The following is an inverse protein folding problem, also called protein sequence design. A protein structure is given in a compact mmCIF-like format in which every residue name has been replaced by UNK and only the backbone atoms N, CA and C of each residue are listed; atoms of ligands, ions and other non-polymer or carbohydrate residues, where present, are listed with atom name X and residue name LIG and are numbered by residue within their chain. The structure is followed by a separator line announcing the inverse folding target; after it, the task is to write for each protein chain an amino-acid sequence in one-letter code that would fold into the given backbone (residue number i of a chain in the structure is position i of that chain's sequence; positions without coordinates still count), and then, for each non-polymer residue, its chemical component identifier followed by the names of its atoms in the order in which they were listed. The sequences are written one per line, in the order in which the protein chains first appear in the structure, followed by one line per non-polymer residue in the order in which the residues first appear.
data_IF_885947710126
#
_entry.id   IF_885947710126
#
_cell.length_a   1.000
_cell.length_b   1.000
_cell.length_c   1.000
_cell.angle_alpha   90.00
_cell.angle_beta   90.00
_cell.angle_gamma   90.00
#
_symmetry.space_group_name_H-M   'P 1'
#
loop_
_entity.id
_entity.type
_entity.pdbx_description
1 polymer ?
#
# COMPACT_ATOMS: atom_id res chain seq x y z
N UNK A 1 4.04 -10.19 -4.91
CA UNK A 1 3.43 -9.25 -3.40
C UNK A 1 2.79 -10.05 -2.91
N UNK A 2 1.81 -10.93 -3.10
CA UNK A 2 0.47 -11.00 -2.29
C UNK A 2 1.40 -12.71 -1.60
N UNK A 3 2.44 -13.64 -2.23
CA UNK A 3 2.74 -14.35 -1.60
C UNK A 3 3.94 -13.93 -0.58
N UNK A 4 4.56 -12.78 -0.51
CA UNK A 4 5.39 -12.48 0.11
C UNK A 4 4.48 -11.76 1.61
N UNK A 5 3.46 -10.76 1.66
CA UNK A 5 2.33 -10.42 2.23
C UNK A 5 2.14 -11.86 3.57
N UNK A 6 1.47 -12.52 2.86
CA UNK A 6 1.50 -13.73 3.47
C UNK A 6 2.40 -14.13 4.40
N UNK A 7 3.77 -14.99 3.61
CA UNK A 7 5.29 -15.08 4.02
C UNK A 7 5.31 -14.04 5.18
N UNK A 8 5.66 -13.16 5.21
CA UNK A 8 6.51 -12.05 6.27
C UNK A 8 5.44 -11.65 7.14
N UNK A 9 3.86 -11.70 6.78
CA UNK A 9 3.00 -11.66 7.79
C UNK A 9 2.92 -12.58 8.83
N UNK A 10 3.00 -14.03 8.26
CA UNK A 10 3.30 -15.00 9.18
C UNK A 10 4.22 -15.38 10.36
N UNK A 11 5.65 -14.81 9.58
CA UNK A 11 6.86 -14.76 10.02
C UNK A 11 7.26 -13.36 11.24
N UNK A 12 6.39 -12.17 10.52
CA UNK A 12 6.28 -10.95 11.74
C UNK A 12 5.53 -11.23 13.03
N UNK A 13 4.92 -11.68 12.91
CA UNK A 13 4.21 -12.76 14.19
C UNK A 13 4.50 -13.40 15.03
N UNK A 14 5.13 -14.43 14.20
CA UNK A 14 5.62 -15.94 14.27
C UNK A 14 7.19 -16.12 14.76
N UNK A 15 7.98 -14.83 14.31
CA UNK A 15 9.31 -15.24 14.77
C UNK A 15 9.84 -13.38 15.28
N UNK A 16 9.53 -12.82 14.38
CA UNK A 16 10.36 -11.25 15.07
C UNK A 16 10.06 -10.27 13.96
N UNK A 17 9.50 -8.94 14.19
CA UNK A 17 9.52 -7.73 13.21
C UNK A 17 10.34 -7.12 13.18
N UNK A 18 11.73 -7.31 13.38
CA UNK A 18 12.63 -6.74 12.74
C UNK A 18 13.53 -7.88 11.62
N UNK A 19 13.35 -8.89 12.21
CA UNK A 19 14.18 -10.59 11.30
C UNK A 19 13.16 -10.45 9.96
N UNK A 20 11.89 -10.14 10.13
CA UNK A 20 11.20 -10.45 9.23
C UNK A 20 11.29 -9.30 8.47
N UNK A 21 11.51 -8.01 8.74
CA UNK A 21 11.91 -7.03 8.01
C UNK A 21 13.55 -7.34 7.04
N UNK A 22 14.31 -7.32 8.01
CA UNK A 22 16.01 -7.68 7.49
C UNK A 22 15.41 -8.37 6.30
N UNK A 23 14.89 -9.78 6.44
CA UNK A 23 15.12 -10.64 5.10
C UNK A 23 14.04 -10.38 3.73
N UNK A 24 13.15 -9.65 4.26
CA UNK A 24 12.05 -8.94 3.32
C UNK A 24 13.34 -8.36 2.65
N UNK A 25 13.91 -7.24 3.17
CA UNK A 25 15.11 -6.29 2.20
C UNK A 25 16.07 -6.94 1.59
N UNK A 26 16.56 -7.92 1.96
CA UNK A 26 17.59 -8.84 1.54
C UNK A 26 17.08 -9.14 0.12
N UNK A 27 16.00 -10.10 -0.04
CA UNK A 27 15.20 -10.54 -0.92
C UNK A 27 15.24 -8.98 -1.86
N UNK A 28 14.72 -8.24 -1.82
CA UNK A 28 14.50 -7.26 -2.61
C UNK A 28 15.95 -6.52 -2.86
N UNK A 29 16.95 -6.33 -2.10
CA UNK A 29 18.17 -6.00 -2.69
C UNK A 29 18.53 -7.46 -3.78
N UNK A 30 18.75 -7.93 -3.21
CA UNK A 30 19.51 -9.52 -4.44
C UNK A 30 18.39 -9.59 -5.30
N UNK A 31 17.46 -9.69 -5.68
CA UNK A 31 16.71 -9.68 -6.52
C UNK A 31 16.21 -8.45 -7.44
N UNK A 32 16.47 -7.00 -6.93
CA UNK A 32 16.51 -6.02 -7.88
C UNK A 32 17.80 -5.90 -8.54
N UNK A 33 18.93 -6.52 -7.55
CA UNK A 33 20.27 -6.27 -8.34
C UNK A 33 20.32 -7.79 -9.38
N UNK A 34 19.50 -8.33 -9.30
CA UNK A 34 19.93 -9.85 -10.23
C UNK A 34 18.68 -9.22 -11.46
N UNK A 35 17.78 -8.26 -11.44
CA UNK A 35 16.50 -7.83 -12.48
C UNK A 35 17.76 -6.63 -13.50
N UNK A 36 18.61 -6.03 -12.66
CA UNK A 36 19.25 -5.16 -13.22
C UNK A 36 20.08 -6.00 -14.44
N UNK A 37 20.60 -6.99 -13.95
CA UNK A 37 21.74 -7.66 -14.41
C UNK A 37 21.33 -8.64 -15.31
N UNK A 38 19.83 -8.76 -15.62
CA UNK A 38 19.04 -10.18 -16.63
C UNK A 38 19.86 -10.11 -17.56
N UNK A 39 19.72 -11.67 -18.15
CA UNK A 39 20.89 -11.97 -19.42
C UNK A 39 19.42 -12.87 -20.46
N UNK A 40 19.66 -12.78 -21.41
CA UNK A 40 18.56 -13.71 -22.12
C UNK A 40 19.08 -14.86 -23.51
N UNK A 41 20.70 -14.93 -22.97
CA UNK A 41 21.45 -15.54 -23.19
C UNK A 41 21.56 -15.74 -25.68
N UNK A 42 21.04 -14.19 -25.61
CA UNK A 42 21.03 -14.38 -27.08
C UNK A 42 19.32 -13.69 -27.56
N UNK A 43 18.49 -14.42 -27.00
CA UNK A 43 17.30 -14.32 -27.10
C UNK A 43 16.41 -13.57 -26.36
N UNK A 44 15.37 -12.94 -26.70
CA UNK A 44 14.26 -11.79 -26.08
C UNK A 44 13.09 -12.63 -25.36
N UNK A 45 13.14 -13.72 -25.50
CA UNK A 45 11.92 -14.22 -24.79
C UNK A 45 12.92 -14.95 -23.63
N UNK A 46 14.01 -15.12 -23.35
CA UNK A 46 14.70 -15.95 -22.66
C UNK A 46 14.87 -14.66 -21.50
N UNK A 47 15.22 -13.31 -22.34
CA UNK A 47 15.58 -11.89 -21.53
C UNK A 47 14.19 -11.76 -20.73
N UNK A 48 13.31 -11.96 -20.99
CA UNK A 48 11.92 -11.35 -20.40
C UNK A 48 11.43 -12.49 -19.44
N UNK A 49 11.49 -13.54 -19.73
CA UNK A 49 11.43 -14.98 -18.73
C UNK A 49 12.15 -14.62 -17.45
N UNK A 50 13.67 -14.62 -17.37
CA UNK A 50 14.35 -13.79 -16.42
C UNK A 50 13.95 -13.21 -15.81
N UNK A 51 13.69 -11.59 -16.33
CA UNK A 51 13.02 -10.41 -15.55
C UNK A 51 12.08 -10.52 -15.02
N UNK A 52 11.32 -11.52 -15.60
CA UNK A 52 9.76 -12.10 -15.25
C UNK A 52 9.84 -12.54 -13.49
N UNK A 53 10.92 -13.83 -13.98
CA UNK A 53 11.29 -14.19 -12.44
C UNK A 53 11.52 -13.73 -11.23
N UNK A 54 12.78 -12.57 -11.90
CA UNK A 54 13.30 -11.41 -10.56
C UNK A 54 12.68 -10.60 -10.22
N UNK A 55 11.51 -10.19 -11.17
CA UNK A 55 10.25 -9.73 -10.83
C UNK A 55 9.62 -10.18 -9.91
N UNK A 56 8.99 -11.60 -9.78
CA UNK A 56 8.31 -12.47 -9.08
C UNK A 56 8.92 -12.14 -7.64
N UNK A 57 10.04 -12.51 -7.64
CA UNK A 57 11.17 -12.44 -6.44
C UNK A 57 11.62 -11.02 -5.47
N UNK A 58 11.49 -10.02 -6.40
CA UNK A 58 11.35 -9.34 -6.03
C UNK A 58 9.86 -8.28 -4.94
N UNK A 59 9.35 -9.07 -6.26
CA UNK A 59 7.77 -8.71 -5.27
C UNK A 59 7.35 -9.66 -4.17
N UNK A 60 8.03 -10.45 -3.85
CA UNK A 60 8.05 -11.12 -2.64
C UNK A 60 8.83 -10.56 -1.53
N UNK A 61 9.73 -9.72 -1.52
CA UNK A 61 10.31 -9.08 -0.80
C UNK A 61 10.07 -7.73 -0.59
N UNK A 62 9.14 -6.77 -1.85
CA UNK A 62 8.30 -5.92 -1.71
C UNK A 62 6.87 -6.48 -0.59
N UNK A 63 6.64 -7.37 -0.27
CA UNK A 63 5.62 -8.14 -0.41
C UNK A 63 5.66 -7.85 1.06
N UNK A 64 6.80 -8.27 2.27
CA UNK A 64 7.01 -8.59 3.22
C UNK A 64 7.40 -7.03 3.84
N UNK A 65 7.72 -6.33 3.14
CA UNK A 65 7.69 -4.34 3.80
C UNK A 65 6.44 -3.80 4.05
N UNK A 66 5.50 -4.40 3.55
CA UNK A 66 3.90 -4.22 3.66
C UNK A 66 3.52 -4.41 5.13
N UNK A 67 3.41 -5.76 5.61
CA UNK A 67 2.99 -6.55 7.20
C UNK A 67 3.97 -6.12 7.89
N UNK A 68 5.07 -6.60 7.94
CA UNK A 68 6.04 -6.59 8.85
C UNK A 68 6.41 -4.54 8.86
N UNK A 69 6.72 -4.12 8.35
CA UNK A 69 7.01 -2.32 7.86
C UNK A 69 5.80 -1.61 8.87
N UNK A 70 4.53 -1.98 8.37
CA UNK A 70 3.08 -1.02 8.76
C UNK A 70 3.29 -1.11 10.34
N UNK A 71 3.35 -2.71 10.51
CA UNK A 71 3.16 -2.96 12.06
C UNK A 71 3.98 -2.80 12.54
N UNK A 72 5.00 -2.63 12.24
CA UNK A 72 6.04 -2.10 13.46
C UNK A 72 6.15 -1.03 13.75
N UNK A 73 5.80 0.03 12.56
CA UNK A 73 5.78 1.32 12.65
C UNK A 73 4.34 1.68 13.38
N UNK A 74 3.15 1.16 13.75
CA UNK A 74 1.94 0.94 14.03
C UNK A 74 2.54 1.07 15.70
N UNK A 75 3.58 0.30 15.98
CA UNK A 75 3.52 -0.37 17.06
C UNK A 75 4.83 0.51 17.52
N UNK A 76 5.74 1.25 17.21
CA UNK A 76 6.43 2.19 17.20
C UNK A 76 5.58 3.20 17.77
N UNK A 77 4.69 4.01 16.74
CA UNK A 77 3.88 4.77 16.99
C UNK A 77 2.85 4.68 18.28
N UNK A 78 2.80 3.97 18.83
CA UNK A 78 1.99 3.89 20.38
C UNK A 78 2.79 4.52 21.20
N UNK A 79 4.43 4.63 21.24
CA UNK A 79 5.45 5.09 21.90
C UNK A 79 5.60 6.66 21.87
N UNK A 80 4.92 6.77 21.21
CA UNK A 80 5.11 8.66 21.46
C UNK A 80 3.66 9.24 21.61
N UNK A 81 3.59 10.44 22.01
CA UNK A 81 2.60 11.37 22.69
C UNK A 81 1.18 11.16 21.62
N UNK A 82 0.54 10.83 22.71
CA UNK A 82 -1.12 10.88 22.33
C UNK A 82 -1.21 12.42 21.63
N UNK A 83 -2.24 12.04 20.25
CA UNK A 83 -2.33 13.04 19.48
C UNK A 83 -1.99 13.35 18.20
N UNK A 84 -0.61 12.90 18.01
CA UNK A 84 0.08 12.80 16.95
C UNK A 84 -0.01 11.18 16.15
N UNK A 85 0.04 10.15 16.96
CA UNK A 85 0.40 8.90 16.37
C UNK A 85 -0.09 8.45 14.94
N UNK A 86 -1.67 8.77 14.49
CA UNK A 86 -1.75 8.24 13.03
C UNK A 86 -0.50 9.12 12.04
N UNK A 87 -0.46 10.30 12.16
CA UNK A 87 -0.33 11.58 11.21
C UNK A 87 1.47 10.85 11.29
N UNK A 88 2.50 10.33 12.25
CA UNK A 88 3.34 9.74 12.32
C UNK A 88 3.57 8.62 11.20
N UNK A 89 2.41 7.50 11.72
CA UNK A 89 2.65 6.65 10.87
C UNK A 89 2.24 6.75 9.69
N UNK A 90 1.41 7.90 9.33
CA UNK A 90 0.88 7.74 7.55
C UNK A 90 2.25 8.57 7.11
N UNK A 91 3.24 8.81 7.70
CA UNK A 91 4.20 10.25 7.55
C UNK A 91 5.54 8.98 6.64
N UNK A 92 5.52 8.03 7.68
CA UNK A 92 6.46 7.21 7.33
C UNK A 92 6.17 5.82 6.60
N UNK A 93 4.63 5.81 6.61
CA UNK A 93 4.27 4.83 5.69
C UNK A 93 3.70 5.36 4.26
N UNK A 94 2.36 5.72 3.96
CA UNK A 94 1.66 6.24 3.03
C UNK A 94 2.69 7.79 2.22
N UNK A 95 3.44 8.17 3.02
CA UNK A 95 4.10 9.81 2.33
C UNK A 95 5.54 8.98 1.74
N UNK A 96 5.85 8.21 1.98
CA UNK A 96 6.91 7.71 1.82
C UNK A 96 7.15 6.67 0.84
N UNK A 97 5.87 5.78 0.37
CA UNK A 97 5.62 5.12 -0.80
C UNK A 97 5.33 5.98 -1.65
N UNK A 98 4.41 7.52 -1.25
CA UNK A 98 3.85 8.10 -2.65
C UNK A 98 5.61 8.82 -3.12
N UNK A 99 6.35 9.27 -1.97
CA UNK A 99 7.51 10.18 -2.73
C UNK A 99 8.60 8.69 -3.26
N UNK A 100 8.51 7.79 -3.03
CA UNK A 100 9.06 6.59 -3.95
C UNK A 100 8.29 6.22 -4.98
N UNK A 101 6.90 6.60 -5.27
CA UNK A 101 6.33 6.45 -7.03
C UNK A 101 7.21 8.03 -7.28
N UNK A 102 7.21 8.93 -6.94
CA UNK A 102 7.46 10.53 -7.31
C UNK A 102 9.13 10.01 -7.76
N UNK A 103 9.95 9.63 -7.03
CA UNK A 103 11.15 9.27 -7.51
C UNK A 103 11.21 8.28 -8.25
N UNK A 104 10.68 6.79 -8.15
CA UNK A 104 10.56 5.59 -9.50
C UNK A 104 10.14 6.49 -10.59
N UNK A 105 9.33 7.36 -11.00
CA UNK A 105 9.00 7.95 -12.29
C UNK A 105 10.18 8.95 -12.81
N UNK A 106 10.58 10.14 -11.63
CA UNK A 106 11.95 10.50 -12.02
C UNK A 106 13.17 10.28 -12.57
N UNK A 107 13.66 9.30 -11.94
CA UNK A 107 14.71 8.91 -11.76
C UNK A 107 14.91 7.88 -13.13
N UNK A 108 13.31 6.90 -14.34
CA UNK A 108 13.89 6.99 -15.25
C UNK A 108 13.31 7.74 -15.93
N UNK A 109 12.79 8.95 -15.82
CA UNK A 109 12.88 10.25 -17.21
C UNK A 109 13.98 10.99 -17.14
N UNK A 110 14.68 11.30 -15.79
CA UNK A 110 16.53 11.31 -16.25
C UNK A 110 17.62 10.83 -16.82
N UNK A 111 17.34 9.18 -16.62
CA UNK A 111 18.21 8.60 -17.32
C UNK A 111 17.71 8.24 -18.91
N UNK A 112 16.73 8.42 -19.03
CA UNK A 112 16.22 8.19 -20.46
C UNK A 112 16.74 9.78 -21.64
N UNK A 113 16.33 10.88 -20.69
CA UNK A 113 16.79 12.06 -21.32
C UNK A 113 18.39 11.73 -21.48
N UNK A 114 19.28 11.56 -20.43
CA UNK A 114 20.55 11.29 -20.36
C UNK A 114 21.05 10.21 -22.03
N UNK A 115 20.44 9.31 -21.47
CA UNK A 115 20.68 7.80 -22.29
C UNK A 115 20.91 8.34 -23.84
N UNK A 116 19.36 8.82 -24.13
CA UNK A 116 18.32 9.42 -25.13
C UNK A 116 17.64 8.09 -25.66
N UNK A 117 16.90 7.72 -26.35
CA UNK A 117 16.24 6.69 -27.29
C UNK A 117 17.22 5.97 -27.69
N UNK A 118 18.97 6.14 -27.92
CA UNK A 118 19.81 5.40 -28.64
C UNK A 118 20.17 4.09 -28.20
N UNK A 119 19.94 4.14 -26.66
CA UNK A 119 20.79 3.76 -25.51
C UNK A 119 19.99 2.98 -24.26
N UNK A 120 18.71 2.41 -25.09
CA UNK A 120 17.45 1.95 -23.96
C UNK A 120 18.37 1.28 -23.34
N UNK A 121 18.60 0.08 -24.05
CA UNK A 121 19.66 -1.22 -23.07
C UNK A 121 20.17 -0.82 -22.12
N UNK A 122 20.97 0.17 -22.38
CA UNK A 122 21.57 0.52 -21.14
C UNK A 122 21.03 1.75 -19.74
N UNK A 123 19.85 2.57 -20.53
CA UNK A 123 19.13 2.79 -19.55
C UNK A 123 18.34 1.92 -18.78
N UNK A 124 17.26 1.16 -19.03
CA UNK A 124 16.79 0.17 -18.08
C UNK A 124 17.22 -0.31 -16.90
N UNK A 125 18.71 -0.68 -17.75
CA UNK A 125 19.52 -1.67 -16.34
C UNK A 125 20.19 -0.87 -15.08
N UNK A 126 20.31 0.05 -16.17
CA UNK A 126 20.90 1.45 -14.73
C UNK A 126 19.99 2.02 -13.88
N UNK A 127 18.34 2.40 -14.54
CA UNK A 127 17.27 2.61 -13.45
C UNK A 127 17.12 1.70 -12.65
N UNK A 128 16.85 0.34 -12.74
CA UNK A 128 16.97 -1.44 -12.00
C UNK A 128 18.17 -0.97 -10.92
N UNK A 129 19.58 -0.93 -11.31
CA UNK A 129 20.33 -0.73 -11.00
C UNK A 129 20.10 0.35 -9.74
N UNK A 130 19.99 1.66 -9.71
CA UNK A 130 19.98 2.46 -8.95
C UNK A 130 18.52 2.27 -7.85
N UNK A 131 17.94 1.54 -8.32
CA UNK A 131 16.76 1.13 -7.23
C UNK A 131 17.37 -0.20 -6.13
N UNK A 132 18.71 -0.47 -6.29
CA UNK A 132 19.36 -1.08 -5.28
C UNK A 132 20.01 -0.69 -4.23
N UNK A 133 20.37 0.95 -4.38
CA UNK A 133 20.64 1.55 -3.75
C UNK A 133 20.17 1.79 -2.31
N UNK A 134 18.65 2.53 -2.34
CA UNK A 134 17.60 2.47 -1.12
C UNK A 134 17.53 1.85 -0.06
N UNK A 135 17.45 0.39 -0.74
CA UNK A 135 17.24 -0.62 -0.08
C UNK A 135 18.35 -0.99 0.98
N UNK A 136 19.85 -0.72 0.10
CA UNK A 136 20.95 -1.28 1.01
C UNK A 136 21.35 -0.02 2.29
N UNK A 137 20.86 1.35 2.03
CA UNK A 137 21.40 1.62 3.17
C UNK A 137 20.23 1.97 4.21
N UNK A 138 19.03 1.09 3.87
CA UNK A 138 17.89 1.19 4.80
C UNK A 138 18.29 -0.55 5.63
N UNK A 139 19.05 -1.07 5.40
CA UNK A 139 19.52 -2.08 5.86
C UNK A 139 20.56 -2.09 6.56
N UNK A 140 21.40 -1.38 6.26
CA UNK A 140 22.62 -0.90 7.79
C UNK A 140 22.03 -0.14 8.58
N UNK A 141 20.75 0.94 8.60
CA UNK A 141 19.94 1.22 9.66
C UNK A 141 19.19 0.29 10.66
N UNK A 142 18.65 -1.00 9.67
CA UNK A 142 17.42 -1.67 9.62
C UNK A 142 18.42 -2.79 11.13
N UNK A 143 19.81 -3.03 11.40
CA UNK A 143 20.37 -3.43 11.95
C UNK A 143 20.24 -2.74 13.27
N UNK A 144 20.16 -1.92 13.60
CA UNK A 144 19.56 -1.23 14.74
C UNK A 144 18.67 -0.80 15.49
N UNK A 145 17.59 -1.30 14.71
CA UNK A 145 16.27 -1.77 15.21
C UNK A 145 16.13 -2.23 16.17
N UNK A 146 15.45 -2.09 17.65
CA UNK A 146 14.93 -2.80 18.41
C UNK A 146 13.31 -3.31 18.21
N UNK A 147 12.76 -4.72 18.94
CA UNK A 147 11.61 -5.04 18.92
C UNK A 147 10.72 -3.95 20.06
N UNK A 148 9.73 -3.46 19.10
CA UNK A 148 8.20 -3.03 19.70
C UNK A 148 8.47 -3.58 21.38
N UNK A 149 8.00 -2.60 22.31
CA UNK A 149 7.22 -3.17 23.15
C UNK A 149 6.27 -4.17 23.39
N UNK A 150 4.98 -3.13 22.97
CA UNK A 150 4.11 -4.15 22.60
C UNK A 150 4.00 -5.31 22.13
N UNK A 151 5.06 -5.52 21.22
CA UNK A 151 5.12 -6.77 20.29
C UNK A 151 5.98 -7.73 21.44
N UNK A 152 7.00 -7.31 22.80
CA UNK A 152 7.14 -8.44 23.34
C UNK A 152 6.23 -8.74 24.50
N UNK A 153 5.55 -8.08 25.03
CA UNK A 153 4.30 -8.21 25.71
C UNK A 153 3.21 -8.68 25.59
N UNK A 154 2.62 -8.83 24.07
CA UNK A 154 1.40 -9.38 23.76
C UNK A 154 1.83 -10.40 22.53
N UNK A 155 3.12 -10.61 22.18
CA UNK A 155 3.65 -11.67 21.29
C UNK A 155 3.13 -12.88 21.04
N UNK A 156 2.44 -14.10 20.21
CA UNK A 156 2.36 -15.26 20.40
C UNK A 156 2.83 -15.85 19.88
N UNK A 157 4.37 -15.55 19.69
CA UNK A 157 5.59 -16.32 18.71
C UNK A 157 5.47 -17.54 19.72
N UNK A 158 5.83 -18.27 20.93
CA UNK A 158 5.97 -19.39 21.36
C UNK A 158 4.92 -20.47 21.30
N UNK A 159 3.56 -19.53 21.32
CA UNK A 159 2.10 -20.57 21.32
C UNK A 159 1.82 -20.54 20.17
N UNK A 160 0.81 -21.81 20.44
CA UNK A 160 0.07 -21.75 19.15
C UNK A 160 -1.04 -20.73 19.17
N UNK A 161 -1.08 -20.20 18.21
CA UNK A 161 -2.71 -19.42 17.64
C UNK A 161 -3.48 -19.97 17.39
N UNK A 162 -4.98 -19.59 18.53
CA UNK A 162 -6.27 -20.04 18.12
C UNK A 162 -6.66 -19.17 17.05
N UNK A 163 -6.65 -19.83 16.01
CA UNK A 163 -6.60 -19.11 14.79
C UNK A 163 -8.30 -18.77 14.42
N UNK A 164 -9.25 -19.92 15.64
CA UNK A 164 -10.87 -20.51 15.36
C UNK A 164 -10.78 -19.39 16.11
N UNK A 165 -10.73 -18.86 17.32
CA UNK A 165 -11.25 -17.77 18.11
C UNK A 165 -10.66 -16.07 17.50
N UNK A 166 -9.19 -16.59 16.69
CA UNK A 166 -9.22 -15.18 15.83
C UNK A 166 -10.12 -14.70 15.08
N UNK A 167 -10.38 -15.92 14.19
CA UNK A 167 -11.60 -15.73 13.32
C UNK A 167 -12.85 -15.17 13.85
N UNK A 168 -13.31 -16.01 14.41
CA UNK A 168 -14.37 -15.67 15.00
C UNK A 168 -14.63 -14.63 15.62
N UNK A 169 -13.69 -13.94 16.31
CA UNK A 169 -13.52 -11.98 16.90
C UNK A 169 -13.26 -11.31 16.26
N UNK A 170 -12.61 -11.59 14.80
CA UNK A 170 -12.12 -10.39 13.96
C UNK A 170 -12.70 -10.87 12.12
N UNK A 171 -13.17 -11.52 12.05
CA UNK A 171 -13.69 -12.07 10.42
C UNK A 171 -14.68 -10.86 9.61
N UNK A 172 -15.47 -10.35 10.76
CA UNK A 172 -16.13 -9.29 10.51
C UNK A 172 -15.31 -7.80 9.62
N UNK A 173 -14.48 -7.32 10.91
CA UNK A 173 -13.57 -6.50 10.78
C UNK A 173 -12.52 -6.81 9.61
N UNK A 174 -11.98 -7.77 9.70
CA UNK A 174 -10.98 -7.94 8.61
C UNK A 174 -12.09 -8.35 7.08
N UNK A 175 -13.10 -8.83 6.82
CA UNK A 175 -13.94 -8.81 5.73
C UNK A 175 -13.96 -7.42 5.15
N UNK A 176 -14.98 -5.94 6.04
CA UNK A 176 -14.73 -4.60 5.66
C UNK A 176 -13.22 -4.21 4.95
N UNK A 177 -12.30 -4.03 5.99
CA UNK A 177 -11.35 -4.37 5.82
C UNK A 177 -10.43 -4.26 4.70
N UNK A 178 -10.79 -5.68 4.47
CA UNK A 178 -10.08 -5.99 3.35
C UNK A 178 -11.18 -5.68 1.87
N UNK A 179 -12.10 -5.62 1.90
CA UNK A 179 -13.12 -4.96 0.84
C UNK A 179 -12.81 -3.31 0.68
N UNK A 180 -12.53 -2.64 1.79
CA UNK A 180 -11.92 -1.29 1.49
C UNK A 180 -10.54 -1.31 0.76
N UNK A 181 -9.89 -2.06 1.05
CA UNK A 181 -8.56 -2.44 0.28
C UNK A 181 -8.82 -2.57 -1.10
N UNK A 182 -9.87 -3.80 -1.16
CA UNK A 182 -10.39 -4.10 -2.74
C UNK A 182 -10.08 -2.86 -3.99
N UNK A 183 -11.32 -1.96 -3.12
CA UNK A 183 -12.02 -0.76 -4.16
C UNK A 183 -11.29 0.05 -4.55
N UNK A 184 -9.75 0.69 -3.25
CA UNK A 184 -9.25 1.53 -3.37
C UNK A 184 -8.15 1.25 -4.48
N UNK A 185 -7.83 -0.06 -4.94
CA UNK A 185 -6.18 -0.08 -5.49
C UNK A 185 -6.68 -0.32 -7.02
N UNK A 186 -7.84 0.56 -7.57
CA UNK A 186 -8.36 0.97 -8.78
C UNK A 186 -8.25 2.03 -9.26
N UNK A 187 -6.96 2.62 -9.90
CA UNK A 187 -6.86 3.25 -11.06
C UNK A 187 -5.68 3.72 -11.53
N UNK A 188 -5.28 2.73 -12.33
CA UNK A 188 -4.35 3.79 -13.41
C UNK A 188 -4.02 3.09 -14.69
N UNK A 189 -4.47 3.35 -15.59
CA UNK A 189 -3.76 2.60 -17.24
C UNK A 189 -4.16 3.96 -18.37
N UNK A 190 -3.28 4.11 -19.04
CA UNK A 190 -3.43 4.45 -20.45
C UNK A 190 -3.85 5.88 -20.69
N UNK A 191 -2.82 7.48 -20.56
CA UNK A 191 -3.19 8.39 -20.89
C UNK A 191 -2.60 8.61 -22.02
N UNK A 192 -1.45 7.69 -22.85
CA UNK A 192 -0.39 7.93 -23.63
C UNK A 192 -0.62 7.14 -25.05
N UNK A 193 -1.08 8.11 -25.95
CA UNK A 193 -0.72 7.35 -26.94
C UNK A 193 0.86 6.99 -27.71
N UNK A 194 0.80 5.88 -28.52
CA UNK A 194 2.02 5.63 -28.53
C UNK A 194 2.86 5.77 -29.54
N UNK A 195 2.67 7.33 -29.96
CA UNK A 195 3.58 8.23 -30.77
C UNK A 195 3.87 9.29 -30.06
N UNK A 196 4.12 9.40 -28.47
CA UNK A 196 4.43 10.34 -28.02
C UNK A 196 6.46 10.00 -27.27
N UNK A 197 7.08 10.65 -27.37
CA UNK A 197 8.28 10.64 -27.20
C UNK A 197 8.44 10.01 -25.84
N UNK A 198 8.97 9.40 -25.42
CA UNK A 198 9.27 8.51 -24.52
C UNK A 198 10.20 9.39 -23.11
N UNK A 199 10.66 10.42 -23.14
CA UNK A 199 11.35 11.33 -22.24
C UNK A 199 9.76 12.27 -21.78
N UNK A 200 8.46 12.34 -22.60
CA UNK A 200 7.40 13.61 -22.41
C UNK A 200 6.53 12.63 -21.72
N UNK A 201 6.68 11.30 -22.10
CA UNK A 201 5.93 10.26 -21.08
C UNK A 201 6.35 9.87 -20.05
N UNK A 202 7.21 10.04 -19.70
CA UNK A 202 7.81 9.68 -18.03
C UNK A 202 7.47 11.23 -17.31
N UNK A 203 8.08 12.45 -18.00
CA UNK A 203 7.94 13.59 -17.27
C UNK A 203 6.31 14.04 -17.32
N UNK A 204 5.47 13.67 -17.67
CA UNK A 204 3.85 13.88 -17.33
C UNK A 204 3.77 13.10 -16.52
N UNK A 205 4.11 11.47 -16.15
CA UNK A 205 4.13 10.88 -15.97
C UNK A 205 4.82 11.38 -14.06
N UNK A 206 5.86 11.63 -13.80
CA UNK A 206 5.99 12.49 -12.80
C UNK A 206 5.68 13.73 -11.85
N UNK A 207 5.37 14.53 -13.19
CA UNK A 207 3.96 15.29 -12.99
C UNK A 207 2.75 14.81 -11.71
N UNK A 208 2.88 13.83 -13.15
CA UNK A 208 0.96 13.57 -12.12
C UNK A 208 1.57 13.03 -10.87
N UNK A 209 2.25 12.11 -10.84
CA UNK A 209 2.74 11.23 -9.34
C UNK A 209 3.10 12.44 -7.77
N UNK A 210 3.42 13.95 -8.82
CA UNK A 210 3.34 15.04 -7.63
C UNK A 210 2.32 14.95 -7.11
N UNK A 211 1.47 14.43 -7.50
CA UNK A 211 -0.36 14.74 -7.16
C UNK A 211 -0.49 14.25 -5.72
N UNK A 212 0.08 13.31 -5.74
CA UNK A 212 0.13 12.25 -4.34
C UNK A 212 0.60 12.69 -2.76
N UNK A 213 1.72 13.76 -2.92
CA UNK A 213 2.12 13.70 -2.13
C UNK A 213 1.33 15.05 -1.51
N UNK A 214 0.52 16.33 -1.97
CA UNK A 214 -0.44 17.33 -1.22
C UNK A 214 -0.94 16.42 -0.57
N UNK A 215 -2.06 15.64 -1.44
CA UNK A 215 -3.29 14.68 -0.78
C UNK A 215 -3.12 13.60 0.63
N UNK A 216 -1.41 13.16 0.49
CA UNK A 216 -0.90 12.25 1.91
C UNK A 216 -0.48 13.22 2.97
N UNK A 217 0.10 14.63 2.52
CA UNK A 217 0.73 15.68 3.41
C UNK A 217 -0.30 16.00 4.40
N UNK A 218 -1.51 16.74 3.80
CA UNK A 218 -2.89 17.17 4.30
C UNK A 218 -3.72 16.06 5.24
N UNK A 219 -3.82 14.46 4.20
CA UNK A 219 -4.64 13.19 5.16
C UNK A 219 -3.53 13.01 6.13
N UNK A 220 -2.74 13.03 6.36
CA UNK A 220 -1.76 12.96 7.51
C UNK A 220 -2.01 13.60 8.35
N UNK A 221 -2.30 14.57 8.63
CA UNK A 221 -2.85 15.92 9.59
C UNK A 221 -3.95 15.81 9.91
N UNK A 222 -5.20 15.33 9.06
CA UNK A 222 -6.43 15.32 8.93
C UNK A 222 -6.80 14.07 10.18
N UNK A 223 -6.12 12.99 9.83
CA UNK A 223 -6.35 11.88 9.93
C UNK A 223 -6.62 11.85 11.48
N UNK A 224 -5.00 12.85 11.91
CA UNK A 224 -4.91 12.72 13.70
C UNK A 224 -6.29 13.68 14.14
N UNK A 225 -6.68 14.36 13.22
CA UNK A 225 -7.79 15.23 14.52
C UNK A 225 -9.27 14.72 14.36
N UNK A 226 -9.51 14.08 12.57
CA UNK A 226 -10.98 13.39 12.69
C UNK A 226 -10.76 12.08 13.17
N UNK A 227 -10.02 11.68 12.99
CA UNK A 227 -9.88 9.93 12.95
C UNK A 227 -9.88 9.03 11.84
N UNK A 228 -9.20 8.15 11.86
CA UNK A 228 -8.53 7.36 10.58
C UNK A 228 -9.90 7.38 9.69
N UNK A 229 -11.07 6.46 10.35
CA UNK A 229 -12.15 5.99 9.77
C UNK A 229 -13.33 7.25 9.21
N UNK A 230 -13.30 8.93 9.80
CA UNK A 230 -13.51 9.73 9.14
C UNK A 230 -13.44 10.70 7.79
N UNK A 231 -11.43 10.69 8.09
CA UNK A 231 -10.91 10.91 7.23
C UNK A 231 -11.04 10.14 5.65
N UNK A 232 -10.68 8.74 5.81
CA UNK A 232 -11.37 7.99 4.86
C UNK A 232 -12.38 7.92 4.58
N UNK A 233 -13.62 8.12 5.24
CA UNK A 233 -15.04 8.46 4.12
C UNK A 233 -14.97 9.84 3.74
N UNK A 234 -14.46 10.88 4.57
CA UNK A 234 -14.68 12.30 3.65
C UNK A 234 -14.01 12.05 2.59
N UNK A 235 -12.64 11.82 2.70
CA UNK A 235 -11.39 11.59 1.30
C UNK A 235 -12.21 10.86 0.15
N UNK A 236 -13.03 9.89 0.19
CA UNK A 236 -13.42 9.13 -0.63
C UNK A 236 -14.39 9.48 -1.22
N UNK A 237 -15.42 10.35 -0.12
CA UNK A 237 -16.50 10.81 -0.66
C UNK A 237 -16.12 12.01 -1.37
N UNK A 238 -15.44 12.68 -1.48
CA UNK A 238 -14.70 14.07 -2.45
C UNK A 238 -14.66 13.69 -3.22
N UNK A 239 -13.63 12.32 -2.99
CA UNK A 239 -12.95 11.69 -4.38
C UNK A 239 -13.82 11.45 -5.65
N UNK A 240 -14.85 10.53 -4.93
CA UNK A 240 -16.24 10.20 -5.62
C UNK A 240 -16.59 11.14 -6.28
N UNK A 241 -16.94 12.75 -5.41
CA UNK A 241 -17.56 13.69 -6.08
C UNK A 241 -16.62 14.09 -7.35
N UNK A 242 -15.62 14.40 -6.94
CA UNK A 242 -14.44 14.66 -8.45
C UNK A 242 -14.62 13.85 -9.30
N UNK A 243 -14.36 12.65 -9.50
CA UNK A 243 -14.47 11.18 -10.35
C UNK A 243 -15.92 11.47 -11.06
N UNK A 244 -17.04 11.69 -10.25
CA UNK A 244 -18.42 11.75 -11.16
C UNK A 244 -18.27 13.20 -12.22
N UNK A 245 -17.83 14.12 -11.60
CA UNK A 245 -17.41 15.64 -12.24
C UNK A 245 -16.75 15.19 -13.08
N UNK A 246 -15.57 14.50 -13.24
CA UNK A 246 -14.41 14.18 -14.35
C UNK A 246 -15.44 13.35 -15.22
N UNK A 247 -15.72 12.25 -14.89
CA UNK A 247 -17.15 11.53 -15.84
C UNK A 247 -17.64 12.68 -16.94
N UNK A 248 -18.34 13.55 -16.22
CA UNK A 248 -19.68 13.91 -16.45
C UNK A 248 -18.98 14.79 -17.61
N UNK A 249 -18.11 15.34 -17.28
CA UNK A 249 -17.01 16.68 -17.92
C UNK A 249 -15.97 16.32 -18.88
N UNK A 250 -16.13 15.20 -19.39
CA UNK A 250 -15.26 14.69 -20.12
C UNK A 250 -15.17 15.30 -21.17
N UNK A 251 -15.93 15.04 -22.33
CA UNK A 251 -15.90 15.81 -23.83
C UNK A 251 -15.83 17.07 -23.94
N UNK A 252 -15.67 18.44 -22.53
CA UNK A 252 -15.11 19.34 -22.34
C UNK A 252 -13.79 18.80 -21.94
N UNK A 253 -13.31 18.39 -21.29
CA UNK A 253 -11.85 18.11 -20.37
C UNK A 253 -11.18 17.25 -21.34
N UNK A 254 -11.22 16.63 -22.47
CA UNK A 254 -10.74 15.76 -23.33
C UNK A 254 -10.14 16.25 -24.40
N UNK A 255 -10.73 17.87 -24.74
CA UNK A 255 -9.90 18.75 -25.52
C UNK A 255 -8.50 19.17 -25.79
N UNK A 256 -7.78 18.76 -26.93
CA UNK A 256 -6.73 19.53 -26.72
C UNK A 256 -5.87 20.72 -25.66
N UNK A 257 -7.13 21.50 -26.19
CA UNK A 257 -6.76 23.22 -25.25
C UNK A 257 -7.02 23.38 -24.08
N UNK A 258 -7.53 22.03 -23.18
CA UNK A 258 -7.99 22.03 -21.95
C UNK A 258 -6.87 20.82 -20.69
N UNK A 259 -6.01 20.50 -22.08
CA UNK A 259 -5.21 19.52 -21.55
C UNK A 259 -4.58 20.51 -20.05
N UNK A 260 -4.11 21.10 -19.88
CA UNK A 260 -3.98 21.50 -18.44
C UNK A 260 -4.81 21.76 -17.08
N UNK A 261 -6.13 21.79 -17.41
CA UNK A 261 -7.77 22.12 -16.49
C UNK A 261 -7.40 20.18 -16.53
N UNK A 262 -7.54 19.54 -17.17
CA UNK A 262 -7.60 17.91 -16.97
C UNK A 262 -6.73 17.67 -16.21
N UNK A 263 -5.52 17.98 -16.30
CA UNK A 263 -4.00 17.48 -15.09
C UNK A 263 -4.61 17.68 -14.00
N UNK A 264 -5.24 19.19 -13.68
CA UNK A 264 -4.97 19.87 -12.46
C UNK A 264 -6.42 18.62 -11.88
N UNK A 265 -7.10 18.70 -12.58
CA UNK A 265 -8.64 18.30 -11.71
C UNK A 265 -8.42 16.77 -11.74
N UNK A 266 -7.64 15.81 -12.29
CA UNK A 266 -7.28 14.57 -12.24
C UNK A 266 -6.01 14.26 -10.92
N UNK A 267 -5.05 15.57 -10.87
CA UNK A 267 -4.58 15.79 -9.77
C UNK A 267 -5.22 15.86 -8.35
N UNK A 268 -6.04 16.74 -8.63
CA UNK A 268 -7.11 16.73 -7.51
C UNK A 268 -7.85 15.27 -6.80
N UNK A 269 -8.27 14.78 -7.85
CA UNK A 269 -8.84 13.63 -7.59
C UNK A 269 -7.57 12.37 -7.21
N UNK A 270 -6.54 12.37 -7.83
CA UNK A 270 -5.10 11.21 -7.04
C UNK A 270 -5.30 12.03 -5.69
N UNK A 271 -5.21 13.33 -5.42
CA UNK A 271 -4.70 13.73 -4.15
C UNK A 271 -5.66 13.22 -2.94
N UNK A 272 -7.00 13.13 -3.32
CA UNK A 272 -7.95 13.00 -2.40
C UNK A 272 -8.08 11.48 -2.47
N UNK A 273 -7.55 10.80 -3.28
CA UNK A 273 -6.86 9.09 -3.14
C UNK A 273 -6.09 8.97 -1.85
N UNK A 274 -5.40 9.80 -2.12
CA UNK A 274 -4.16 9.54 -1.02
C UNK A 274 -4.65 10.26 0.58
N UNK A 275 -5.40 11.32 0.58
CA UNK A 275 -5.51 11.99 1.43
C UNK A 275 -6.88 10.58 2.31
N UNK A 276 -7.48 10.38 1.93
CA UNK A 276 -8.54 9.56 1.58
C UNK A 276 -8.13 7.66 2.51
N UNK A 277 -8.28 6.62 1.59
CA UNK A 277 -8.05 5.80 1.54
C UNK A 277 -6.80 5.09 1.19
N UNK A 278 -5.36 6.00 0.47
CA UNK A 278 -4.06 5.93 0.79
C UNK A 278 -3.02 6.35 2.14
N UNK A 279 -3.86 7.09 3.12
CA UNK A 279 -3.26 7.24 4.20
C UNK A 279 -3.74 6.37 5.67
N UNK A 280 -5.38 6.13 4.98
CA UNK A 280 -5.75 5.34 6.40
C UNK A 280 -6.21 4.23 6.01
N UNK A 281 -6.42 3.58 5.12
CA UNK A 281 -6.16 2.12 5.13
C UNK A 281 -5.04 1.15 5.75
N UNK A 282 -3.72 1.29 5.93
CA UNK A 282 -2.63 1.30 6.63
C UNK A 282 -2.75 1.27 8.16
N UNK A 283 -3.50 2.07 8.50
CA UNK A 283 -4.08 2.54 9.71
C UNK A 283 -4.94 1.48 10.47
N UNK A 284 -6.36 1.35 9.49
CA UNK A 284 -6.72 0.25 9.63
C UNK A 284 -6.39 -1.16 9.53
N UNK A 285 -5.53 -1.50 8.76
CA UNK A 285 -5.25 -2.88 8.72
C UNK A 285 -4.69 -3.12 9.91
N UNK A 286 -3.67 -2.02 10.42
CA UNK A 286 -2.80 -1.83 11.26
C UNK A 286 -3.23 -2.09 12.88
N UNK A 287 -4.24 -1.26 13.16
CA UNK A 287 -5.10 -0.34 14.28
C UNK A 287 -5.84 -1.15 14.93
N UNK A 288 -7.12 -2.20 13.63
CA UNK A 288 -7.81 -2.81 14.11
C UNK A 288 -7.74 -4.45 14.71
N UNK A 289 -6.86 -4.69 15.06
CA UNK A 289 -6.18 -5.93 15.44
C UNK A 289 -5.31 -5.75 16.67
N UNK A 290 -5.46 -6.95 17.24
CA UNK A 290 -4.67 -6.96 18.36
C UNK A 290 -3.01 -7.80 18.29
N UNK A 291 -2.15 -6.80 18.98
CA UNK A 291 -0.68 -7.05 18.25
C UNK A 291 -0.09 -8.48 18.31
N UNK A 292 -0.95 -9.67 18.81
CA UNK A 292 -0.27 -11.00 18.85
C UNK A 292 -0.77 -11.52 17.07
N UNK A 293 -1.71 -11.14 16.67
CA UNK A 293 -1.87 -11.74 15.33
C UNK A 293 -2.20 -10.64 14.06
N UNK A 294 -1.38 -9.52 14.41
CA UNK A 294 -0.97 -8.37 13.72
C UNK A 294 -0.73 -8.43 12.12
N UNK A 295 0.45 -8.91 12.35
CA UNK A 295 1.48 -8.85 11.10
C UNK A 295 0.00 -9.99 10.18
N UNK A 296 -0.74 -10.86 11.02
CA UNK A 296 -1.49 -11.98 9.93
C UNK A 296 -2.89 -11.24 9.30
N UNK A 297 -3.27 -10.70 9.99
CA UNK A 297 -4.44 -9.80 9.79
C UNK A 297 -4.57 -9.05 9.09
N UNK A 298 -3.51 -8.06 8.67
CA UNK A 298 -2.58 -7.44 8.05
C UNK A 298 -2.22 -7.50 6.61
N UNK A 299 -1.76 -8.71 6.44
CA UNK A 299 -1.28 -9.55 5.45
C UNK A 299 -2.46 -10.17 4.83
N UNK A 300 -3.37 -10.45 5.39
CA UNK A 300 -4.02 -10.87 4.89
C UNK A 300 -5.20 -9.60 3.88
N UNK A 301 -5.04 -8.56 4.63
CA UNK A 301 -6.37 -7.67 4.48
C UNK A 301 -5.47 -6.95 2.97
N UNK A 302 -3.90 -6.74 3.14
CA UNK A 302 -3.07 -6.21 1.68
C UNK A 302 -3.24 -6.80 0.76
N UNK A 303 -3.06 -8.59 1.40
CA UNK A 303 -2.96 -9.57 0.31
C UNK A 303 -4.57 -9.41 -1.00
N UNK A 304 -5.55 -9.66 -0.20
CA UNK A 304 -6.99 -9.69 -0.75
C UNK A 304 -6.95 -8.16 -1.38
N UNK A 305 -6.29 -6.97 -1.10
CA UNK A 305 -6.23 -5.55 -1.53
C UNK A 305 -5.61 -5.75 -3.07
N UNK A 306 -4.57 -6.53 -2.96
CA UNK A 306 -3.42 -6.28 -4.41
C UNK A 306 -4.07 -7.57 -5.55
N UNK A 307 -4.58 -8.51 -5.14
CA UNK A 307 -5.80 -9.46 -5.77
C UNK A 307 -6.96 -8.87 -6.18
N UNK A 308 -6.99 -7.33 -5.59
CA UNK A 308 -8.24 -6.69 -6.05
C UNK A 308 -7.61 -5.59 -7.28
N UNK A 309 -6.36 -5.16 -6.90
CA UNK A 309 -5.55 -4.37 -7.99
C UNK A 309 -5.56 -5.18 -9.13
N UNK A 310 -5.03 -6.36 -8.92
CA UNK A 310 -4.82 -7.36 -10.37
C UNK A 310 -5.72 -7.42 -11.18
N UNK A 311 -6.72 -8.02 -10.11
CA UNK A 311 -8.30 -8.16 -11.03
C UNK A 311 -8.61 -6.72 -11.90
N UNK A 312 -8.24 -5.60 -11.02
CA UNK A 312 -8.66 -4.65 -11.86
C UNK A 312 -8.70 -3.93 -12.74
N UNK A 313 -6.97 -3.93 -13.24
CA UNK A 313 -5.93 -4.27 -14.24
C UNK A 313 -6.15 -4.76 -15.22
N UNK A 314 -7.24 -6.48 -15.09
CA UNK A 314 -7.47 -6.91 -16.43
C UNK A 314 -9.10 -6.14 -16.81
N UNK A 315 -9.87 -5.74 -15.61
CA UNK A 315 -11.60 -5.85 -15.88
C UNK A 315 -11.86 -4.11 -17.10
N UNK A 316 -10.50 -2.97 -16.02
CA UNK A 316 -10.92 -1.95 -17.12
C UNK A 316 -11.02 -1.81 -18.90
N UNK A 317 -10.02 -2.62 -19.10
CA UNK A 317 -10.23 -3.05 -20.49
C UNK A 317 -11.29 -3.37 -21.07
N UNK A 318 -11.95 -3.96 -20.39
CA UNK A 318 -13.10 -4.83 -20.91
C UNK A 318 -14.48 -3.86 -20.90
N UNK A 319 -14.56 -2.70 -19.75
CA UNK A 319 -15.00 -1.70 -19.49
C UNK A 319 -14.76 -0.53 -20.42
N UNK A 320 -13.99 0.24 -20.90
CA UNK A 320 -13.54 0.49 -22.04
C UNK A 320 -14.48 0.34 -23.51
N UNK A 321 -13.86 -1.08 -23.52
CA UNK A 321 -14.27 -1.77 -25.12
C UNK A 321 -15.78 -1.80 -24.60
N UNK A 322 -16.57 -1.90 -23.79
CA UNK A 322 -18.19 -2.06 -23.24
C UNK A 322 -18.44 -0.63 -23.73
N UNK A 323 -17.62 0.39 -23.47
CA UNK A 323 -18.03 1.79 -23.98
C UNK A 323 -18.41 2.06 -25.35
N UNK A 324 -17.39 1.46 -26.40
CA UNK A 324 -16.69 1.82 -27.37
C UNK A 324 -15.47 2.01 -27.81
N UNK A 325 -14.72 1.39 -26.81
CA UNK A 325 -13.31 1.60 -27.29
C UNK A 325 -12.97 2.85 -26.39
N UNK A 326 -11.29 2.74 -26.39
CA UNK A 326 -10.86 3.60 -25.64
C UNK A 326 -10.83 5.01 -26.51
N UNK A 327 -11.04 5.07 -27.50
CA UNK A 327 -10.86 6.48 -28.39
C UNK A 327 -12.04 7.06 -28.27
N UNK A 328 -13.18 6.31 -27.72
CA UNK A 328 -14.51 7.25 -27.79
C UNK A 328 -15.04 7.70 -26.52
N UNK A 329 -15.54 9.01 -26.36
CA UNK A 329 -15.85 9.33 -25.29
C UNK A 329 -16.13 8.37 -24.06
N UNK A 330 -17.43 8.05 -24.38
CA UNK A 330 -18.04 7.02 -23.93
C UNK A 330 -17.14 6.02 -23.14
N UNK A 331 -16.21 5.41 -23.63
CA UNK A 331 -15.21 4.55 -23.26
C UNK A 331 -14.24 4.96 -22.51
N UNK A 332 -13.80 5.91 -22.79
CA UNK A 332 -12.96 6.74 -21.40
C UNK A 332 -13.79 7.22 -20.08
N UNK A 333 -14.89 7.84 -20.95
CA UNK A 333 -16.04 7.91 -18.93
C UNK A 333 -16.02 6.92 -18.53
N UNK A 334 -16.31 5.54 -18.66
CA UNK A 334 -16.43 4.35 -18.30
C UNK A 334 -15.61 4.06 -16.91
N UNK A 335 -14.59 3.78 -17.05
CA UNK A 335 -13.71 3.54 -15.94
C UNK A 335 -13.60 4.88 -14.60
N UNK A 336 -13.89 6.53 -14.69
CA UNK A 336 -14.34 7.13 -13.88
C UNK A 336 -15.76 7.01 -13.05
N UNK A 337 -16.38 6.19 -13.82
CA UNK A 337 -17.88 6.33 -13.53
C UNK A 337 -17.73 4.87 -12.62
N UNK A 338 -17.38 3.90 -12.46
CA UNK A 338 -17.05 2.98 -11.89
C UNK A 338 -16.30 3.20 -11.31
N UNK A 339 -14.79 3.67 -11.13
CA UNK A 339 -14.53 3.73 -10.33
C UNK A 339 -14.88 4.44 -8.77
N UNK A 340 -15.53 5.78 -9.72
CA UNK A 340 -16.64 6.73 -8.59
C UNK A 340 -17.18 5.90 -7.79
N UNK A 341 -18.10 5.10 -8.42
CA UNK A 341 -18.88 4.21 -7.41
C UNK A 341 -17.98 3.36 -6.55
N UNK A 342 -17.38 3.00 -6.90
CA UNK A 342 -16.47 2.06 -5.96
C UNK A 342 -15.86 2.77 -4.41
N UNK A 343 -15.55 4.18 -5.18
CA UNK A 343 -15.37 5.06 -3.59
C UNK A 343 -16.61 5.04 -3.33
N UNK A 344 -18.10 5.26 -3.90
CA UNK A 344 -19.37 5.71 -3.06
C UNK A 344 -19.39 4.31 -2.11
N UNK A 345 -19.30 3.20 -2.63
CA UNK A 345 -19.67 2.18 -2.17
C UNK A 345 -18.01 1.95 -0.24
N UNK A 346 -17.03 2.22 -0.93
CA UNK A 346 -15.72 2.29 0.42
C UNK A 346 -16.68 3.29 0.91
N UNK A 347 -17.10 4.65 0.91
CA UNK A 347 -17.17 5.60 1.60
C UNK A 347 -18.48 5.07 2.94
N UNK A 348 -19.57 4.36 2.28
CA UNK A 348 -20.53 3.47 2.97
C UNK A 348 -20.06 2.72 3.92
N UNK A 349 -19.33 1.78 2.81
CA UNK A 349 -18.59 0.72 4.20
C UNK A 349 -17.60 0.98 5.50
N UNK A 350 -17.04 2.14 5.09
CA UNK A 350 -16.20 3.20 5.95
C UNK A 350 -17.19 3.85 7.26
N UNK A 351 -18.00 4.74 6.52
CA UNK A 351 -18.80 5.32 7.37
C UNK A 351 -19.91 4.40 8.17
N UNK A 352 -19.90 3.25 7.80
CA UNK A 352 -21.21 2.38 8.89
C UNK A 352 -20.98 0.85 9.39
N UNK A 353 -19.60 0.34 8.76
CA UNK A 353 -18.87 -0.72 9.19
C UNK A 353 -17.31 -0.55 10.19
N UNK A 354 -16.63 0.38 9.84
CA UNK A 354 -15.55 0.68 10.62
C UNK A 354 -15.43 0.79 11.97
N UNK A 355 -14.94 0.32 13.00
CA UNK A 355 -14.58 0.67 14.22
C UNK A 355 -14.38 2.05 14.56
N UNK A 356 -14.80 3.07 15.43
CA UNK A 356 -13.62 3.95 15.89
C UNK A 356 -12.53 3.91 16.11
N UNK A 357 -11.42 4.40 15.46
CA UNK A 357 -9.68 4.18 15.91
C UNK A 357 -9.62 6.05 16.36
N UNK A 358 -8.81 5.50 17.42
CA UNK A 358 -8.38 6.57 18.23
C UNK A 358 -6.58 6.68 18.50
N UNK A 359 -6.32 7.14 19.32
CA UNK A 359 -4.82 7.19 19.75
C UNK A 359 -4.42 5.86 20.09
N UNK A 360 -5.23 5.21 21.05
CA UNK A 360 -4.94 4.32 21.88
C UNK A 360 -5.41 3.03 21.38
N UNK A 361 -6.28 3.23 20.37
CA UNK A 361 -7.01 1.91 19.46
C UNK A 361 -6.29 0.38 20.20
N UNK A 362 -4.31 0.75 19.86
CA UNK A 362 -4.26 -0.85 20.13
C UNK A 362 -4.53 -1.46 20.72
N UNK A 363 -3.83 -0.43 22.28
CA UNK A 363 -3.93 -0.97 23.70
C UNK A 363 -5.50 -1.19 24.11
N UNK A 364 -6.32 -0.66 23.87
CA UNK A 364 -7.87 -0.88 23.70
C UNK A 364 -7.95 -2.40 23.59
N UNK A 365 -7.94 -2.80 22.03
CA UNK A 365 -7.98 -3.76 21.39
C UNK A 365 -7.29 -5.11 22.26
N UNK A 366 -5.69 -5.03 22.38
CA UNK A 366 -4.65 -5.97 22.94
C UNK A 366 -5.69 -6.35 24.38
N UNK A 367 -6.49 -5.24 24.96
CA UNK A 367 -6.86 -5.71 26.24
C UNK A 367 -8.43 -6.73 25.96
N UNK A 368 -9.07 -6.05 25.32
CA UNK A 368 -10.62 -6.37 24.39
C UNK A 368 -10.14 -8.31 24.06
N UNK A 369 -8.72 -8.18 23.33
CA UNK A 369 -8.82 -9.34 22.81
C UNK A 369 -8.35 -10.62 24.04
N UNK A 370 -7.73 -9.95 24.96
CA UNK A 370 -6.85 -10.46 25.93
C UNK A 370 -8.31 -11.46 26.77
N UNK A 371 -9.33 -10.14 26.85
CA UNK A 371 -10.31 -10.52 27.80
C UNK A 371 -11.16 -11.79 27.10
N UNK A 372 -11.43 -11.51 25.77
CA UNK A 372 -11.83 -12.39 24.99
C UNK A 372 -11.72 -13.82 25.31
N UNK A 373 -10.49 -13.86 25.00
CA UNK A 373 -8.93 -15.27 25.51
C UNK A 373 -9.77 -15.87 26.54
N UNK A 374 -9.59 -15.14 27.49
CA UNK A 374 -9.77 -15.66 28.72
C UNK A 374 -11.42 -16.14 29.27
N UNK A 375 -12.18 -15.40 28.37
CA UNK A 375 -13.59 -15.70 28.65
C UNK A 375 -13.64 -17.08 27.66
N UNK A 376 -13.12 -17.24 26.77
CA UNK A 376 -13.23 -18.92 26.14
C UNK A 376 -12.33 -19.93 26.73
N UNK A 377 -11.51 -19.24 27.85
CA UNK A 377 -10.90 -20.77 28.66
C UNK A 377 -9.12 -20.96 28.18
N UNK A 378 -8.81 -19.78 27.18
CA UNK A 378 -7.51 -19.45 26.65
C UNK A 378 -6.48 -19.36 27.62
N UNK A 379 -5.60 -19.97 28.01
CA UNK A 379 -4.68 -19.68 29.14
C UNK A 379 -3.60 -18.47 28.87
N UNK A 380 -4.07 -16.86 29.37
CA UNK A 380 -3.16 -15.78 28.79
C UNK A 380 -1.52 -16.02 29.36
N UNK A 381 -0.90 -17.01 30.41
CA UNK A 381 -0.30 -16.66 30.97
C UNK A 381 1.51 -17.40 29.96
N UNK A 382 0.65 -17.53 28.68
CA UNK A 382 1.32 -17.72 27.22
C UNK A 382 1.87 -16.93 26.50
N UNK A 383 1.28 -15.90 26.56
CA UNK A 383 1.64 -14.76 25.74
C UNK A 383 3.12 -13.90 26.06
N UNK A 384 3.66 -13.17 25.11
CA UNK A 384 4.62 -12.36 25.52
C UNK A 384 6.10 -13.20 25.02
N UNK A 385 6.78 -12.78 24.99
CA UNK A 385 8.23 -12.91 24.53
C UNK A 385 9.18 -13.48 25.93
N UNK A 386 8.82 -12.68 27.14
CA UNK A 386 9.23 -13.10 28.13
C UNK A 386 8.72 -14.25 29.01
N UNK A 387 9.32 -15.85 28.64
CA UNK A 387 8.48 -16.03 29.63
C UNK A 387 9.71 -16.89 30.58
N UNK A 388 9.09 -16.14 32.34
CA UNK A 388 10.10 -16.49 33.27
C UNK A 388 10.63 -15.33 34.19
N UNK A 389 10.02 -14.36 33.51
CA UNK A 389 10.63 -13.24 34.60
C UNK A 389 9.24 -12.73 35.16
N UNK A 390 8.49 -13.65 36.30
CA UNK A 390 7.92 -12.99 37.41
C UNK A 390 8.86 -12.07 38.19
N UNK A 391 8.29 -11.12 38.33
CA UNK A 391 8.73 -9.95 39.18
C UNK A 391 7.68 -10.05 40.35
N UNK A 392 8.59 -10.85 41.33
CA UNK A 392 8.02 -10.81 42.69
C UNK A 392 8.50 -9.44 43.44
#
# INVERSE_FOLDING_TARGET
MVLGQLIFGYASDKWSRKGSLLVSTIILIVFTALGAGSYGNGSSSSLFAALAVYRFLVGIGIGGEYPAGSVSCSEATGELKSGSRNRWFILFTNVMVDFGFVIGAFVPYLIVIICTERHLRLAWRVMLGIGVVPPILLLLSRSKLEEPEEYTKESMRNVKIPYRLVLKYYWWRLLVVSLICIFSSTILANIYGDSVPLGKVFGWNTVINLFYLPGALLGSIFSDFIGPRYALTIGVSAQAMVGFLMAGLYPILSQVQNVAGFVVVFGVFLSLGEFGPGDNIGILASKTCATGVRGQYYAVAAAIGKLGAFVGTYIFPYIEEAGGGANTTRGAQLPFYVSSGLCVVTALLSFFCLPHIGQDTITIEDRNFRTYLASQGWDLSQMGTNRGTVDH
#
